data_IF_586135430152
#
_entry.id   IF_586135430152
#
_cell.length_a   1.000
_cell.length_b   1.000
_cell.length_c   1.000
_cell.angle_alpha   90.00
_cell.angle_beta   90.00
_cell.angle_gamma   90.00
#
_symmetry.space_group_name_H-M   'P 1'
#
loop_
_entity.id
_entity.type
_entity.pdbx_description
1 polymer ?
#
# COMPACT_ATOMS: atom_id res chain seq x y z
N UNK A 1 -15.71 0.85 -8.65
CA UNK A 1 -15.61 2.16 -8.36
C UNK A 1 -15.90 2.86 -6.88
N UNK A 2 -15.39 2.31 -6.45
CA UNK A 2 -15.02 2.28 -4.90
C UNK A 2 -13.71 3.12 -4.60
N UNK A 3 -12.51 2.60 -5.39
CA UNK A 3 -11.80 3.57 -5.04
C UNK A 3 -11.30 4.73 -5.99
N UNK A 4 -12.26 4.74 -6.88
CA UNK A 4 -12.72 6.05 -7.58
C UNK A 4 -12.81 6.69 -7.01
N UNK A 5 -14.32 6.45 -6.11
CA UNK A 5 -14.98 7.90 -5.10
C UNK A 5 -14.06 8.19 -4.03
N UNK A 6 -12.93 7.05 -3.19
CA UNK A 6 -12.10 6.97 -2.35
C UNK A 6 -11.28 8.60 -2.85
N UNK A 7 -10.78 8.11 -3.83
CA UNK A 7 -9.88 9.59 -4.77
C UNK A 7 -10.27 10.50 -4.99
N UNK A 8 -11.44 10.78 -5.47
CA UNK A 8 -12.67 11.73 -5.87
C UNK A 8 -13.02 12.94 -4.53
N UNK A 9 -13.46 12.00 -3.32
CA UNK A 9 -14.03 12.53 -1.96
C UNK A 9 -13.02 12.76 -1.36
N UNK A 10 -11.27 12.24 -1.94
CA UNK A 10 -10.60 12.62 -0.74
C UNK A 10 -10.23 13.76 -0.66
N UNK A 11 -9.91 14.82 0.86
CA UNK A 11 -9.12 16.03 0.87
C UNK A 11 -7.97 15.79 0.76
N UNK A 12 -7.15 14.77 0.72
CA UNK A 12 -5.88 14.28 0.56
C UNK A 12 -5.59 13.52 -0.75
N UNK A 13 -4.37 13.64 -1.29
CA UNK A 13 -3.50 13.22 -2.65
C UNK A 13 -3.62 11.65 -2.13
N UNK A 14 -4.46 11.03 -2.39
CA UNK A 14 -4.45 9.83 -2.36
C UNK A 14 -4.61 8.61 -3.38
N UNK A 15 -3.84 7.39 -3.11
CA UNK A 15 -4.77 6.32 -4.23
C UNK A 15 -4.69 5.08 -3.68
N UNK A 16 -6.21 4.59 -4.21
CA UNK A 16 -6.43 3.49 -3.74
C UNK A 16 -6.86 2.07 -4.53
N UNK A 17 -6.85 1.31 -3.85
CA UNK A 17 -6.74 -0.12 -4.91
C UNK A 17 -8.22 -1.12 -4.05
N UNK A 18 -9.51 -1.23 -4.48
CA UNK A 18 -10.22 -2.26 -3.89
C UNK A 18 -10.15 -3.78 -3.91
N UNK A 19 -11.05 -4.24 -3.12
CA UNK A 19 -11.00 -5.24 -3.43
C UNK A 19 -11.53 -6.48 -4.75
N UNK A 20 -12.30 -5.50 -5.77
CA UNK A 20 -12.57 -6.04 -6.98
C UNK A 20 -11.29 -5.60 -8.14
N UNK A 21 -10.74 -4.41 -8.18
CA UNK A 21 -9.56 -4.05 -8.63
C UNK A 21 -8.48 -5.09 -7.95
N UNK A 22 -7.98 -5.45 -6.74
CA UNK A 22 -6.99 -6.86 -6.64
C UNK A 22 -7.88 -7.85 -7.16
N UNK A 23 -8.84 -8.41 -7.26
CA UNK A 23 -9.07 -9.42 -7.95
C UNK A 23 -9.42 -8.84 -9.31
N UNK A 24 -9.39 -8.17 -9.96
CA UNK A 24 -9.41 -8.25 -11.52
C UNK A 24 -8.09 -9.25 -12.27
N UNK A 25 -7.09 -9.24 -11.73
CA UNK A 25 -5.48 -9.66 -11.96
C UNK A 25 -5.38 -10.84 -11.22
N UNK A 26 -4.92 -12.02 -11.62
CA UNK A 26 -4.29 -13.00 -10.56
C UNK A 26 -2.76 -12.60 -10.19
N UNK A 27 -2.85 -11.48 -9.06
CA UNK A 27 -1.43 -11.03 -8.63
C UNK A 27 -1.39 -12.24 -7.28
N UNK A 28 -0.24 -12.18 -7.13
CA UNK A 28 0.16 -13.37 -6.06
C UNK A 28 0.08 -12.51 -4.31
N UNK A 29 0.26 -11.52 -4.70
CA UNK A 29 0.53 -10.37 -3.54
C UNK A 29 -0.12 -9.43 -3.45
N UNK A 30 -0.23 -8.64 -2.41
CA UNK A 30 -0.48 -7.17 -2.47
C UNK A 30 0.51 -6.01 -3.17
N UNK A 31 1.63 -6.27 -3.17
CA UNK A 31 3.19 -5.48 -3.89
C UNK A 31 2.36 -5.43 -5.23
N UNK A 32 2.40 -6.59 -6.25
CA UNK A 32 2.39 -6.22 -7.33
C UNK A 32 0.54 -6.00 -7.12
N UNK A 33 -0.22 -5.75 -7.14
CA UNK A 33 -1.52 -5.01 -7.13
C UNK A 33 -1.42 -3.29 -6.20
N UNK A 34 -0.45 -2.99 -5.82
CA UNK A 34 -0.03 -1.74 -5.43
C UNK A 34 0.66 -1.15 -6.41
N UNK A 35 1.83 -2.00 -6.87
CA UNK A 35 2.64 -1.16 -8.07
C UNK A 35 1.69 -0.60 -9.25
N UNK A 36 0.70 -1.25 -9.72
CA UNK A 36 -0.24 -0.45 -10.91
C UNK A 36 -1.07 0.74 -10.28
N UNK A 37 -0.99 1.18 -9.36
CA UNK A 37 -1.13 2.58 -9.16
C UNK A 37 -0.08 3.78 -9.28
N UNK A 38 -0.67 4.79 -9.73
CA UNK A 38 0.60 5.71 -9.97
C UNK A 38 1.51 6.55 -9.55
N UNK A 39 2.42 6.51 -9.36
CA UNK A 39 3.17 7.11 -8.91
C UNK A 39 4.00 6.37 -7.72
N UNK A 40 3.31 4.76 -7.70
CA UNK A 40 4.07 3.70 -6.93
C UNK A 40 4.51 3.14 -8.07
N UNK A 41 5.68 2.25 -7.03
CA UNK A 41 6.54 1.47 -8.02
C UNK A 41 6.96 0.12 -7.36
N UNK A 42 7.35 -1.09 -7.34
CA UNK A 42 7.53 -2.41 -6.77
C UNK A 42 9.34 -2.32 -6.96
N UNK A 43 9.75 -2.83 -6.31
CA UNK A 43 11.18 -3.53 -6.18
C UNK A 43 10.70 -4.85 -5.83
N UNK A 44 11.46 -5.39 -7.15
CA UNK A 44 11.69 -6.71 -7.09
C UNK A 44 12.63 -7.65 -6.50
N UNK A 45 12.16 -8.30 -6.03
CA UNK A 45 13.98 -9.57 -4.74
C UNK A 45 13.36 -10.85 -5.67
N UNK A 46 14.39 -11.70 -5.79
CA UNK A 46 14.32 -12.51 -6.38
C UNK A 46 12.90 -13.24 -7.33
N UNK A 47 13.02 -12.01 -8.46
CA UNK A 47 11.70 -12.11 -9.66
C UNK A 47 10.41 -11.95 -8.83
N UNK A 48 10.08 -11.36 -7.71
CA UNK A 48 8.98 -11.25 -6.81
C UNK A 48 8.58 -9.68 -6.30
N UNK A 49 7.88 -8.95 -7.04
CA UNK A 49 7.59 -7.52 -6.13
C UNK A 49 7.36 -7.80 -4.65
N UNK A 50 8.25 -6.94 -3.90
CA UNK A 50 8.53 -7.03 -2.43
C UNK A 50 8.39 -6.19 -1.73
N UNK A 51 9.20 -4.74 -2.15
CA UNK A 51 8.98 -3.49 -1.39
C UNK A 51 8.01 -2.59 -2.32
N UNK A 52 7.84 -1.54 -1.77
CA UNK A 52 7.42 -0.48 -2.92
C UNK A 52 7.95 0.88 -2.20
N UNK A 53 8.13 1.57 -3.13
CA UNK A 53 8.74 3.19 -3.34
C UNK A 53 7.39 3.75 -3.74
N UNK A 54 7.55 5.27 -3.02
CA UNK A 54 6.43 6.06 -3.32
C UNK A 54 6.99 7.82 -3.82
N UNK A 55 6.59 7.71 -5.18
CA UNK A 55 7.05 9.32 -6.02
C UNK A 55 8.30 9.02 -5.73
N UNK A 56 9.30 7.97 -5.78
CA UNK A 56 10.99 7.17 -6.19
C UNK A 56 11.63 7.77 -4.99
N UNK A 57 10.93 7.71 -3.86
CA UNK A 57 11.04 7.82 -2.11
C UNK A 57 11.35 6.21 -2.03
N UNK A 58 12.64 5.94 -1.36
CA UNK A 58 12.53 4.16 -1.08
C UNK A 58 11.74 3.81 -0.14
N UNK A 59 11.51 3.08 0.68
CA UNK A 59 10.89 1.89 1.29
C UNK A 59 10.98 2.22 2.45
N UNK A 60 11.77 2.81 3.20
CA UNK A 60 12.39 3.23 4.78
C UNK A 60 11.59 4.16 4.69
N UNK A 61 11.30 5.52 3.78
CA UNK A 61 10.96 6.60 3.46
C UNK A 61 9.17 6.45 3.97
N UNK A 62 8.92 5.98 3.75
CA UNK A 62 7.15 5.42 3.34
C UNK A 62 7.09 4.52 5.29
N UNK A 63 5.17 5.01 5.90
CA UNK A 63 5.04 3.76 6.64
C UNK A 63 3.99 3.34 5.79
N UNK A 64 3.56 2.24 6.80
CA UNK A 64 2.51 0.99 6.26
C UNK A 64 1.82 0.64 7.70
N UNK A 65 0.73 0.51 7.71
CA UNK A 65 -0.43 0.25 8.62
C UNK A 65 -1.31 -0.79 7.89
N UNK A 66 -1.39 -1.94 8.76
CA UNK A 66 -2.28 -2.93 8.60
C UNK A 66 -3.34 -2.91 9.58
N UNK A 67 -4.76 -2.55 9.05
CA UNK A 67 -6.11 -2.53 9.94
C UNK A 67 -5.78 -1.96 10.98
N UNK A 68 -4.93 -0.54 10.49
CA UNK A 68 -4.53 0.68 11.33
C UNK A 68 -3.52 0.02 12.65
N UNK A 69 -2.44 -0.52 12.37
CA UNK A 69 -1.44 -1.03 13.08
C UNK A 69 -0.29 -0.83 12.17
N UNK A 70 0.30 0.05 12.72
CA UNK A 70 2.18 0.43 12.02
C UNK A 70 2.79 -1.63 11.94
N UNK A 71 3.54 -1.44 10.75
CA UNK A 71 3.91 -2.57 10.35
C UNK A 71 5.33 -2.50 10.42
N UNK A 72 6.35 -3.12 10.35
CA UNK A 72 7.56 -3.28 10.96
C UNK A 72 8.67 -3.82 9.80
N UNK A 73 9.33 -4.01 9.12
CA UNK A 73 10.47 -4.27 8.47
C UNK A 73 11.18 -5.83 8.74
N UNK A 74 11.09 -7.39 8.16
CA UNK A 74 12.09 -7.83 8.93
C UNK A 74 13.13 -8.04 8.73
N UNK A 75 13.90 -7.47 7.56
CA UNK A 75 15.11 -6.84 7.86
C UNK A 75 15.71 -6.16 8.51
N UNK A 76 17.28 -5.79 8.43
CA UNK A 76 17.80 -4.23 9.21
C UNK A 76 17.17 -2.91 8.30
N UNK A 77 16.44 -2.37 7.82
CA UNK A 77 15.89 -1.41 7.59
C UNK A 77 14.13 -1.14 7.50
N UNK A 78 13.55 -0.11 7.04
CA UNK A 78 12.11 0.25 7.67
C UNK A 78 10.98 -0.29 6.48
N UNK A 79 11.09 -0.22 5.43
CA UNK A 79 10.63 -1.15 4.43
C UNK A 79 9.77 -2.43 4.62
N UNK A 80 8.26 -2.17 4.53
CA UNK A 80 7.71 -3.67 5.02
C UNK A 80 8.04 -4.14 3.77
N UNK A 81 8.18 -5.51 3.86
CA UNK A 81 7.67 -6.71 2.16
C UNK A 81 6.35 -6.84 2.07
N UNK A 82 5.64 -6.43 1.44
CA UNK A 82 4.28 -6.24 0.71
C UNK A 82 4.27 -7.68 0.48
N UNK A 83 5.67 -8.32 -0.22
CA UNK A 83 5.41 -10.05 -0.55
C UNK A 83 4.83 -10.74 0.46
N UNK A 84 4.74 -10.64 1.70
CA UNK A 84 4.10 -11.59 2.96
C UNK A 84 2.57 -11.77 2.77
N UNK A 85 2.20 -10.72 2.48
CA UNK A 85 0.88 -10.58 2.40
C UNK A 85 -0.09 -10.92 0.93
N UNK A 86 -0.87 -11.75 1.01
CA UNK A 86 -1.45 -12.41 0.00
C UNK A 86 -2.51 -11.04 -0.68
N UNK A 87 -2.79 -11.17 -1.35
CA UNK A 87 -3.86 -10.40 -2.17
C UNK A 87 -5.35 -10.96 -1.99
N UNK A 88 -5.24 -11.90 -1.29
CA UNK A 88 -6.37 -12.90 -1.56
C UNK A 88 -7.42 -12.37 -0.04
N UNK A 89 -6.95 -12.05 0.76
CA UNK A 89 -7.41 -11.12 2.15
C UNK A 89 -7.12 -9.87 2.51
N UNK A 90 -7.32 -9.33 1.28
CA UNK A 90 -7.26 -7.97 1.42
C UNK A 90 -8.66 -7.48 0.94
N UNK A 91 -9.34 -6.49 1.37
CA UNK A 91 -10.42 -5.80 1.08
C UNK A 91 -10.06 -4.46 0.44
N UNK A 92 -9.15 -3.84 -0.02
CA UNK A 92 -7.94 -3.15 -0.16
C UNK A 92 -7.01 -2.15 0.47
N UNK A 93 -6.20 -1.06 -0.65
CA UNK A 93 -5.19 -0.45 -0.06
C UNK A 93 -5.67 1.18 -0.25
N UNK A 94 -5.38 1.74 0.85
CA UNK A 94 -4.98 3.35 0.44
C UNK A 94 -4.09 3.70 0.69
N UNK A 95 -3.27 4.61 -0.22
CA UNK A 95 -1.84 5.17 -0.56
C UNK A 95 -2.35 6.52 -0.07
N UNK A 96 -1.56 6.76 1.22
CA UNK A 96 -1.86 8.39 1.67
C UNK A 96 -0.51 9.19 1.10
N UNK A 97 -0.32 10.11 0.35
CA UNK A 97 0.63 10.93 -0.20
C UNK A 97 1.08 12.33 0.06
N UNK A 98 0.20 12.27 1.02
CA UNK A 98 0.12 14.10 1.66
C UNK A 98 -0.08 13.42 2.91
N UNK A 99 0.25 14.20 3.90
CA UNK A 99 0.27 13.95 5.93
C UNK A 99 -1.02 14.88 6.06
N UNK A 100 -1.91 14.06 7.32
CA UNK A 100 -2.86 14.26 7.69
C UNK A 100 -3.10 14.27 9.08
N UNK A 101 -3.30 14.85 9.88
CA UNK A 101 -3.62 14.57 11.24
C UNK A 101 -4.28 13.10 11.51
N UNK A 102 -5.52 12.65 10.96
CA UNK A 102 -6.12 11.53 10.99
C UNK A 102 -5.60 9.98 11.02
N UNK A 103 -3.51 10.24 10.06
CA UNK A 103 -3.18 9.35 9.87
C UNK A 103 -2.01 9.27 10.99
N UNK A 104 -1.98 8.10 11.89
CA UNK A 104 -0.99 7.84 12.93
C UNK A 104 0.64 7.48 12.87
N UNK A 105 0.64 6.58 11.78
CA UNK A 105 1.82 6.76 11.51
C UNK A 105 2.18 7.81 10.03
N UNK A 106 4.14 7.69 10.80
CA UNK A 106 4.54 8.84 10.12
C UNK A 106 5.55 8.18 8.99
N UNK A 107 5.31 8.67 7.84
CA UNK A 107 6.02 8.37 6.42
C UNK A 107 6.54 9.59 5.57
N UNK A 108 7.63 10.10 5.41
CA UNK A 108 7.46 11.82 4.50
C UNK A 108 7.81 11.03 2.93
N UNK A 109 7.50 10.14 2.38
CA UNK A 109 7.08 9.85 1.11
C UNK A 109 5.75 9.52 1.10
N UNK A 110 4.86 9.13 2.22
CA UNK A 110 3.23 8.78 2.44
C UNK A 110 3.32 7.76 3.20
N UNK A 111 1.84 6.99 3.29
CA UNK A 111 1.82 5.97 4.47
C UNK A 111 0.95 5.25 3.68
N UNK A 112 1.25 3.77 3.53
CA UNK A 112 0.15 2.71 2.70
C UNK A 112 -0.18 1.94 3.99
N UNK A 113 -1.89 1.89 4.09
CA UNK A 113 -3.16 1.42 4.83
C UNK A 113 -3.17 0.52 3.84
N UNK A 114 -3.56 -0.60 4.51
CA UNK A 114 -4.01 -2.47 4.05
C UNK A 114 -4.92 -2.93 4.98
N UNK A 115 -6.40 -3.14 4.39
CA UNK A 115 -7.12 -3.53 5.10
C UNK A 115 -7.79 -5.18 4.72
N UNK A 116 -7.86 -5.60 5.52
CA UNK A 116 -8.80 -7.06 4.94
C UNK A 116 -9.97 -6.77 5.39
N UNK A 117 -10.18 -8.05 4.51
CA UNK A 117 -11.38 -8.34 4.71
C UNK A 117 -11.99 -8.60 6.29
N UNK A 118 -13.27 -7.81 6.69
CA UNK A 118 -13.77 -8.28 7.54
C UNK A 118 -14.96 -9.76 7.61
N UNK A 119 -15.10 -10.42 8.47
CA UNK A 119 -16.48 -11.35 8.51
C UNK A 119 -17.53 -11.19 8.61
#
# INVERSE_FOLDING_TARGET
>A
VESINTKRFSTQVVESISAEDIGKLPDTSIAESIARLPGLTAQRLDGRASRVSVRGFSENESATTFNGREQVSIGDNRGVEFDLYPSEIMSGVTVYKTPSASIEAEGIAGVIDMQTVKP
#
